data_IF_103483438955
#
_entry.id   IF_103483438955
#
_cell.length_a   1.000
_cell.length_b   1.000
_cell.length_c   1.000
_cell.angle_alpha   90.00
_cell.angle_beta   90.00
_cell.angle_gamma   90.00
#
_symmetry.space_group_name_H-M   'P 1'
#
loop_
_entity.id
_entity.type
_entity.pdbx_description
1 polymer ?
#
# COMPACT_ATOMS: atom_id res chain seq x y z
N UNK A 1 -18.35 -50.09 22.80
CA UNK A 1 -17.50 -51.05 24.36
C UNK A 1 -15.96 -51.08 23.76
N UNK A 2 -14.72 -50.42 25.14
CA UNK A 2 -15.34 -50.28 26.43
C UNK A 2 -14.42 -49.04 26.82
N UNK A 3 -14.64 -48.07 27.12
CA UNK A 3 -14.57 -47.88 28.63
C UNK A 3 -13.03 -47.51 28.75
N UNK A 4 -12.54 -46.30 29.18
CA UNK A 4 -12.36 -45.34 31.04
C UNK A 4 -10.89 -45.62 31.25
N UNK A 5 -10.21 -44.83 31.79
CA UNK A 5 -10.20 -44.48 33.29
C UNK A 5 -9.30 -43.01 33.38
N UNK A 6 -10.05 -42.19 33.94
CA UNK A 6 -9.79 -41.85 35.66
C UNK A 6 -8.31 -41.61 36.05
N UNK A 7 -8.11 -40.36 37.10
CA UNK A 7 -8.74 -39.62 38.11
C UNK A 7 -7.32 -38.69 38.16
N UNK A 8 -7.43 -37.49 39.33
CA UNK A 8 -7.57 -36.97 40.52
C UNK A 8 -7.17 -35.68 40.65
N UNK A 9 -8.47 -34.77 41.04
CA UNK A 9 -8.30 -33.76 41.87
C UNK A 9 -7.98 -33.05 42.86
N UNK A 10 -6.56 -32.02 43.33
CA UNK A 10 -6.78 -31.27 44.42
C UNK A 10 -6.51 -29.91 44.18
N UNK A 11 -7.32 -29.22 44.41
CA UNK A 11 -7.56 -28.45 46.48
C UNK A 11 -6.39 -27.88 46.96
N UNK A 12 -6.18 -26.61 46.89
CA UNK A 12 -7.11 -25.36 47.71
C UNK A 12 -6.48 -25.32 48.97
N UNK A 13 -6.08 -23.95 49.21
CA UNK A 13 -6.05 -23.27 50.80
C UNK A 13 -6.25 -22.16 50.74
N UNK A 14 -6.74 -21.35 51.85
CA UNK A 14 -6.82 -19.81 51.99
C UNK A 14 -6.24 -19.27 53.48
N UNK A 15 -5.53 -17.85 52.86
CA UNK A 15 -4.80 -17.18 54.01
C UNK A 15 -4.48 -15.33 53.86
N UNK A 16 -5.16 -14.62 53.97
CA UNK A 16 -5.70 -13.67 55.43
C UNK A 16 -4.76 -13.07 56.02
N UNK A 17 -4.93 -11.96 56.10
CA UNK A 17 -4.82 -10.83 56.76
C UNK A 17 -3.80 -10.64 57.69
N UNK A 18 -3.09 -9.29 58.28
CA UNK A 18 -3.10 -8.46 59.47
C UNK A 18 -3.08 -7.22 59.21
N UNK A 19 -3.62 -6.26 60.21
CA UNK A 19 -3.23 -5.01 60.50
C UNK A 19 -2.12 -4.58 61.76
N UNK A 20 -1.69 -3.53 61.46
CA UNK A 20 -1.19 -2.53 62.47
C UNK A 20 -0.71 -1.23 61.63
N UNK A 21 -0.91 0.06 61.98
CA UNK A 21 -1.74 0.84 63.03
C UNK A 21 -0.51 1.32 64.00
N UNK A 22 -0.63 2.81 64.01
CA UNK A 22 -0.87 4.06 65.19
C UNK A 22 1.17 4.50 65.07
N UNK A 23 0.94 6.01 64.96
CA UNK A 23 1.09 6.73 65.42
C UNK A 23 0.96 7.68 65.03
N UNK A 24 1.24 9.42 65.24
CA UNK A 24 0.39 9.60 66.97
C UNK A 24 1.15 10.77 67.32
N UNK A 25 0.61 12.16 67.02
CA UNK A 25 0.93 13.30 67.82
C UNK A 25 -0.01 14.76 67.27
N UNK A 26 -0.04 15.66 68.61
CA UNK A 26 -0.78 16.32 68.56
C UNK A 26 0.12 17.63 69.59
N UNK A 27 -0.44 18.54 69.67
CA UNK A 27 -0.55 19.67 69.04
C UNK A 27 0.38 21.00 69.92
N UNK A 28 -0.16 22.19 69.43
CA UNK A 28 0.45 23.53 70.22
C UNK A 28 1.16 24.04 69.61
N UNK A 29 1.86 25.69 69.58
CA UNK A 29 0.68 26.85 69.99
C UNK A 29 0.52 27.11 68.62
N UNK A 30 0.03 28.38 68.44
CA UNK A 30 -0.77 29.55 67.60
C UNK A 30 0.05 30.96 67.86
N UNK A 31 0.41 31.57 66.42
CA UNK A 31 0.82 32.60 66.29
C UNK A 31 0.24 33.35 65.41
N UNK A 32 -0.28 34.70 65.48
CA UNK A 32 -0.76 35.32 63.86
C UNK A 32 -0.08 36.21 63.55
N UNK A 33 0.06 35.98 62.17
CA UNK A 33 0.61 37.30 61.06
C UNK A 33 -0.77 37.64 59.93
N UNK A 34 -0.35 38.41 59.70
CA UNK A 34 -2.17 39.11 58.69
C UNK A 34 -2.36 38.31 57.24
N UNK A 35 -3.28 38.25 56.99
CA UNK A 35 -3.82 37.37 55.57
C UNK A 35 -3.04 38.04 54.50
N UNK A 36 -2.53 37.18 53.69
CA UNK A 36 -2.50 37.65 51.79
C UNK A 36 -2.88 36.67 51.29
N UNK A 37 -3.89 37.06 50.81
CA UNK A 37 -5.02 36.16 50.00
C UNK A 37 -4.10 35.66 48.81
N UNK A 38 -4.04 34.51 48.27
CA UNK A 38 -2.89 34.03 47.62
C UNK A 38 -4.01 33.99 46.09
N UNK A 39 -2.71 34.71 44.85
CA UNK A 39 -3.46 34.92 43.89
C UNK A 39 -4.05 33.55 43.22
N UNK A 40 -5.10 33.01 42.04
CA UNK A 40 -5.41 32.04 41.76
C UNK A 40 -4.01 31.38 40.93
N UNK A 41 -3.61 29.84 41.17
CA UNK A 41 -2.57 29.44 40.45
C UNK A 41 -3.18 29.31 38.97
N UNK A 42 -2.92 29.95 38.12
CA UNK A 42 -3.43 29.66 37.00
C UNK A 42 -2.64 28.37 36.75
N UNK A 43 -3.04 27.57 36.15
CA UNK A 43 -2.94 26.04 36.02
C UNK A 43 -2.66 26.10 34.21
N UNK A 44 -1.40 26.72 33.46
CA UNK A 44 -1.45 26.48 32.42
C UNK A 44 -1.99 25.23 31.62
N UNK A 45 -2.64 24.97 31.19
CA UNK A 45 -3.32 23.79 30.28
C UNK A 45 -1.96 23.04 29.50
N UNK A 46 -1.65 21.57 29.94
CA UNK A 46 -0.90 20.78 29.53
C UNK A 46 -0.96 21.36 28.09
N UNK A 47 0.25 21.52 27.61
CA UNK A 47 0.25 21.35 25.85
C UNK A 47 -0.53 19.80 25.50
N UNK A 48 -1.83 20.07 24.32
CA UNK A 48 -2.45 19.39 23.98
C UNK A 48 -1.19 18.52 22.98
N UNK A 49 -0.70 16.84 23.03
CA UNK A 49 0.18 16.40 22.28
C UNK A 49 -0.66 16.20 20.64
N UNK A 50 -0.06 17.27 20.31
CA UNK A 50 -0.45 17.04 18.91
C UNK A 50 -0.47 15.62 18.38
N UNK A 51 -1.30 15.17 17.72
CA UNK A 51 -0.91 13.67 17.11
C UNK A 51 -0.58 13.60 15.91
N UNK A 52 0.57 13.06 16.09
CA UNK A 52 1.54 13.32 14.82
C UNK A 52 0.49 12.07 13.53
N UNK A 53 0.82 13.16 12.31
CA UNK A 53 0.54 12.59 10.93
C UNK A 53 0.69 11.75 10.31
N UNK A 54 0.34 10.80 9.89
CA UNK A 54 1.07 9.99 9.07
C UNK A 54 0.62 10.38 7.76
N UNK A 55 1.08 10.13 6.29
CA UNK A 55 2.55 9.31 7.06
C UNK A 55 3.65 10.22 7.17
N UNK A 56 4.42 10.27 7.90
CA UNK A 56 5.72 10.93 8.52
C UNK A 56 6.63 10.62 7.58
N UNK A 57 7.22 11.51 6.57
CA UNK A 57 8.45 11.80 6.08
C UNK A 57 9.97 11.60 6.70
N UNK A 58 10.74 10.97 6.57
CA UNK A 58 11.89 11.08 7.20
C UNK A 58 12.72 10.99 6.23
N UNK A 59 13.86 11.83 5.90
CA UNK A 59 15.48 11.76 5.71
C UNK A 59 15.72 11.05 5.44
N UNK A 60 16.23 10.13 4.75
CA UNK A 60 17.92 9.18 4.94
C UNK A 60 19.01 10.07 5.25
N UNK A 61 19.50 8.92 6.56
CA UNK A 61 20.51 9.68 7.01
C UNK A 61 20.02 10.05 8.68
N UNK A 62 18.62 9.91 8.82
CA UNK A 62 18.01 10.53 10.10
C UNK A 62 17.49 9.31 10.64
N UNK A 63 17.53 8.92 11.84
CA UNK A 63 16.60 7.96 12.65
C UNK A 63 15.57 8.51 12.83
N UNK A 64 14.27 8.03 13.18
CA UNK A 64 12.69 8.34 14.08
C UNK A 64 12.93 7.31 14.98
N UNK A 65 11.69 7.95 16.26
CA UNK A 65 11.58 7.15 17.12
C UNK A 65 10.26 6.64 17.31
N UNK A 66 9.73 5.68 17.02
CA UNK A 66 8.20 5.82 17.36
C UNK A 66 7.86 4.21 17.48
N UNK A 67 6.60 4.09 18.31
CA UNK A 67 5.91 2.82 18.42
C UNK A 67 5.53 2.15 17.32
N UNK A 68 6.10 0.86 16.69
CA UNK A 68 6.11 0.66 15.22
C UNK A 68 4.85 -0.72 15.40
N UNK A 69 4.70 -0.97 17.19
CA UNK A 69 4.29 -2.68 17.10
C UNK A 69 3.10 -2.88 18.22
N UNK A 70 2.68 -1.51 18.60
CA UNK A 70 1.51 -1.33 19.84
C UNK A 70 1.79 -1.21 21.11
N UNK A 71 2.95 -2.09 21.20
CA UNK A 71 3.13 -2.56 22.53
C UNK A 71 3.71 -1.39 23.81
N UNK A 72 3.51 -0.42 23.28
CA UNK A 72 3.83 1.08 24.31
C UNK A 72 4.96 1.31 24.91
N UNK A 73 6.17 0.68 23.47
CA UNK A 73 7.32 1.34 23.88
C UNK A 73 7.41 2.16 22.61
N UNK A 74 8.75 2.86 22.31
CA UNK A 74 8.82 3.53 20.89
C UNK A 74 10.37 2.49 20.25
N UNK A 75 10.12 2.13 19.06
CA UNK A 75 11.59 1.56 18.52
C UNK A 75 12.45 2.60 18.02
N UNK A 76 13.14 2.58 17.40
CA UNK A 76 14.44 3.39 16.81
C UNK A 76 14.57 2.94 15.21
N UNK A 77 13.73 3.56 14.52
CA UNK A 77 14.06 3.08 12.68
C UNK A 77 15.08 4.11 12.08
N UNK A 78 16.08 3.52 11.33
CA UNK A 78 16.65 4.09 10.29
C UNK A 78 16.99 3.69 9.38
N UNK A 79 17.35 5.07 8.16
CA UNK A 79 17.22 4.31 6.96
C UNK A 79 18.26 5.00 5.62
N UNK A 80 19.47 4.31 5.29
CA UNK A 80 20.60 4.85 4.27
C UNK A 80 20.46 4.00 3.05
N UNK A 81 20.30 4.64 1.55
CA UNK A 81 20.15 4.09 0.31
C UNK A 81 21.95 3.97 -0.15
N UNK A 82 22.37 3.49 -0.65
CA UNK A 82 23.51 3.05 -1.91
C UNK A 82 23.37 4.01 -3.20
N UNK A 83 24.22 5.03 -3.29
CA UNK A 83 23.35 5.75 -4.76
C UNK A 83 24.63 5.03 -5.43
N UNK A 84 25.35 4.65 -5.37
CA UNK A 84 26.53 3.57 -6.12
C UNK A 84 26.18 2.34 -6.47
N UNK A 85 25.20 1.31 -5.60
CA UNK A 85 24.67 0.46 -5.93
C UNK A 85 23.84 0.15 -6.08
N UNK A 86 22.64 0.71 -5.96
CA UNK A 86 21.33 1.01 -6.04
C UNK A 86 20.35 -0.34 -5.22
N UNK A 87 21.04 -0.01 -3.62
CA UNK A 87 20.74 -0.99 -2.74
C UNK A 87 20.23 -0.40 -1.52
N UNK A 88 20.03 -1.23 -0.63
CA UNK A 88 19.48 -0.58 1.05
C UNK A 88 21.10 -0.49 1.57
N UNK A 89 21.92 0.43 2.02
CA UNK A 89 23.12 0.33 2.97
C UNK A 89 22.88 0.52 4.11
N UNK A 90 21.75 0.70 4.52
CA UNK A 90 20.91 0.67 6.29
C UNK A 90 19.92 0.22 6.34
N UNK A 91 19.29 -0.06 6.89
CA UNK A 91 17.89 -0.20 6.88
C UNK A 91 17.51 -0.88 8.97
N UNK A 92 17.60 -0.45 9.21
CA UNK A 92 17.61 -0.99 11.62
C UNK A 92 16.68 -0.64 12.34
N UNK A 93 16.08 -1.34 12.62
CA UNK A 93 14.96 -1.32 13.71
C UNK A 93 15.43 -1.32 15.45
N UNK A 94 16.16 -0.51 16.08
CA UNK A 94 16.21 -0.64 17.28
C UNK A 94 17.71 -0.97 17.29
N UNK A 95 18.92 -0.63 16.31
CA UNK A 95 20.45 -1.22 15.97
C UNK A 95 20.28 -2.63 15.51
N UNK A 96 19.72 -3.27 15.42
CA UNK A 96 19.03 -4.69 14.55
C UNK A 96 19.24 -3.86 12.98
N UNK A 97 20.23 -4.32 12.24
CA UNK A 97 20.30 -4.14 10.66
C UNK A 97 19.58 -5.06 9.73
N UNK A 98 18.78 -4.78 9.06
CA UNK A 98 17.82 -5.54 7.99
C UNK A 98 18.53 -5.23 6.73
N UNK A 99 18.93 -4.23 6.33
CA UNK A 99 19.73 -4.11 4.78
C UNK A 99 19.73 -5.38 4.05
N UNK A 100 20.45 -6.26 4.86
CA UNK A 100 20.50 -7.54 4.09
C UNK A 100 19.15 -8.66 3.48
N UNK A 101 18.69 -8.95 5.17
CA UNK A 101 17.64 -9.65 4.95
C UNK A 101 15.71 -9.09 4.44
N UNK A 102 16.21 -7.94 4.36
CA UNK A 102 14.79 -7.61 3.35
C UNK A 102 15.12 -8.76 1.79
N UNK A 103 16.21 -8.54 1.56
CA UNK A 103 16.06 -9.12 0.14
C UNK A 103 15.84 -10.55 -0.02
N UNK A 104 16.15 -11.13 0.91
CA UNK A 104 15.18 -12.67 1.32
C UNK A 104 14.17 -12.86 1.58
N UNK A 105 13.23 -11.78 1.48
CA UNK A 105 11.82 -11.46 1.55
C UNK A 105 11.32 -11.19 -0.11
N UNK A 106 11.73 -11.19 -0.79
CA UNK A 106 11.42 -10.90 -2.30
C UNK A 106 11.18 -9.28 -2.37
N UNK A 107 12.25 -8.80 -1.72
CA UNK A 107 11.97 -6.88 -1.62
C UNK A 107 13.02 -6.92 -3.38
N UNK A 108 12.94 -6.04 -3.95
CA UNK A 108 14.03 -5.31 -5.13
C UNK A 108 14.06 -3.64 -4.96
N UNK A 109 15.20 -3.24 -5.55
CA UNK A 109 15.44 -2.22 -5.72
C UNK A 109 16.63 -1.50 -6.63
N UNK A 110 16.04 -0.68 -7.35
CA UNK A 110 16.72 0.11 -8.48
C UNK A 110 17.06 1.90 -8.95
N UNK A 111 16.44 2.74 -7.58
CA UNK A 111 16.56 3.97 -7.89
C UNK A 111 15.97 4.15 -6.55
N UNK A 112 16.61 4.13 -5.43
CA UNK A 112 15.54 4.38 -4.26
C UNK A 112 15.80 5.58 -3.76
N UNK A 113 14.49 6.11 -3.26
CA UNK A 113 14.70 7.87 -3.07
C UNK A 113 15.47 7.88 -1.48
N UNK A 114 15.60 9.56 -1.45
CA UNK A 114 16.71 9.72 -0.18
C UNK A 114 15.87 9.98 1.06
N UNK A 115 14.99 9.22 1.15
CA UNK A 115 13.60 9.43 2.25
C UNK A 115 13.09 8.32 2.64
N UNK A 116 12.54 7.75 3.28
CA UNK A 116 11.71 6.78 4.10
C UNK A 116 10.25 7.37 4.77
N UNK A 117 8.98 6.95 4.87
CA UNK A 117 8.41 7.01 5.48
C UNK A 117 7.70 6.10 6.36
N UNK A 118 7.40 6.38 7.59
CA UNK A 118 6.63 5.71 8.98
C UNK A 118 4.84 6.31 8.08
N UNK A 119 4.19 5.29 8.26
CA UNK A 119 2.55 5.06 7.48
C UNK A 119 1.94 4.65 8.42
N UNK A 120 0.21 4.39 8.76
CA UNK A 120 -0.50 3.27 9.32
C UNK A 120 -1.39 3.16 8.06
N UNK A 121 -1.80 2.16 7.86
CA UNK A 121 -2.24 1.57 7.04
C UNK A 121 -3.19 1.14 7.24
N UNK A 122 -3.55 0.72 8.18
CA UNK A 122 -4.66 0.27 8.96
C UNK A 122 -4.67 0.92 10.56
N UNK A 123 -5.85 1.87 10.72
CA UNK A 123 -5.88 2.62 11.98
C UNK A 123 -6.85 1.52 13.25
N UNK A 124 -6.94 0.95 12.80
CA UNK A 124 -7.35 0.32 14.09
C UNK A 124 -6.71 -1.45 14.55
N UNK A 125 -5.28 -1.56 13.87
CA UNK A 125 -4.70 -2.88 14.06
C UNK A 125 -3.64 -1.94 15.36
N UNK A 126 -3.26 -0.46 15.43
CA UNK A 126 -2.05 -0.05 15.95
C UNK A 126 -0.76 -0.37 15.73
N UNK A 127 -0.49 -1.18 15.02
CA UNK A 127 0.72 -1.22 14.15
C UNK A 127 1.08 0.21 13.09
N UNK A 128 2.48 0.40 12.92
CA UNK A 128 2.81 1.17 11.37
C UNK A 128 3.95 0.76 10.74
N UNK A 129 3.75 1.40 9.48
CA UNK A 129 4.97 0.21 8.44
C UNK A 129 5.92 1.16 8.43
N UNK A 130 7.32 0.65 8.20
CA UNK A 130 8.02 1.42 7.60
C UNK A 130 7.74 1.24 5.76
N UNK A 131 7.87 2.31 5.15
CA UNK A 131 8.06 2.74 3.81
C UNK A 131 8.92 3.11 3.26
N UNK A 132 9.51 2.67 2.25
CA UNK A 132 10.89 2.87 1.24
C UNK A 132 9.98 2.61 -0.15
N UNK A 133 10.77 3.97 -0.81
CA UNK A 133 10.52 4.19 -2.26
C UNK A 133 11.43 4.24 -3.04
N UNK A 134 11.28 3.98 -4.38
CA UNK A 134 11.65 3.53 -5.60
C UNK A 134 11.65 3.94 -6.80
N UNK A 135 12.27 5.02 -7.55
CA UNK A 135 11.49 5.23 -8.91
C UNK A 135 11.36 4.43 -9.98
N UNK A 136 12.34 2.88 -9.57
CA UNK A 136 12.13 2.01 -10.41
C UNK A 136 13.04 2.07 -11.65
N UNK A 137 12.96 1.08 -12.71
CA UNK A 137 13.65 0.83 -14.10
C UNK A 137 12.32 2.01 -14.71
N UNK A 138 13.07 2.96 -15.63
CA UNK A 138 11.76 3.32 -17.08
C UNK A 138 11.01 4.42 -15.84
N UNK A 139 11.17 4.71 -14.97
CA UNK A 139 10.27 5.79 -13.64
C UNK A 139 8.73 4.87 -13.41
N UNK A 140 8.72 3.03 -13.62
CA UNK A 140 7.74 2.06 -13.08
C UNK A 140 7.98 2.35 -11.46
N UNK A 141 7.71 3.44 -10.90
CA UNK A 141 7.52 4.22 -9.45
C UNK A 141 7.22 2.63 -8.72
N UNK A 142 7.70 2.60 -7.69
CA UNK A 142 7.03 1.95 -6.61
C UNK A 142 7.19 2.27 -5.40
N UNK A 143 6.31 2.26 -4.05
CA UNK A 143 6.21 1.62 -3.15
C UNK A 143 6.50 0.61 -2.18
N UNK A 144 7.59 0.24 -1.63
CA UNK A 144 7.72 -0.83 -0.50
C UNK A 144 7.29 -0.41 0.81
N UNK A 145 6.38 -1.97 1.43
CA UNK A 145 6.07 -1.54 2.81
C UNK A 145 6.97 -2.66 3.90
N UNK A 146 6.98 -2.24 4.81
CA UNK A 146 7.48 -3.43 6.02
C UNK A 146 7.11 -3.09 7.07
N UNK A 147 6.28 -3.98 7.75
CA UNK A 147 6.32 -4.09 9.37
C UNK A 147 6.93 -4.93 10.15
N UNK A 148 7.07 -4.57 11.84
CA UNK A 148 8.23 -4.59 12.84
C UNK A 148 7.24 -5.27 13.70
N UNK A 149 7.60 -6.80 14.05
CA UNK A 149 6.50 -7.71 15.01
C UNK A 149 7.05 -7.83 16.34
N UNK A 150 8.45 -6.76 16.34
CA UNK A 150 8.93 -6.50 17.83
C UNK A 150 10.13 -7.13 18.00
N UNK A 151 10.67 -8.02 16.82
CA UNK A 151 11.51 -9.22 16.63
C UNK A 151 12.23 -9.17 15.57
N UNK A 152 11.43 -9.04 14.25
CA UNK A 152 12.02 -9.04 12.95
C UNK A 152 11.06 -7.99 12.48
N UNK A 153 12.04 -7.86 11.05
CA UNK A 153 11.09 -6.63 9.75
C UNK A 153 10.72 -7.73 8.86
N UNK A 154 9.21 -7.58 8.67
CA UNK A 154 8.27 -8.27 7.54
C UNK A 154 8.33 -7.39 6.46
N UNK A 155 8.45 -7.84 5.58
CA UNK A 155 8.11 -7.12 3.73
C UNK A 155 6.75 -7.55 3.66
N UNK A 156 5.99 -6.78 3.29
CA UNK A 156 4.66 -6.87 3.44
C UNK A 156 4.15 -6.71 1.62
N UNK A 157 5.12 -6.61 0.59
CA UNK A 157 5.11 -6.17 -1.12
C UNK A 157 4.97 -4.64 -1.23
N UNK A 158 4.44 -4.29 -2.67
CA UNK A 158 4.77 -3.03 -2.67
C UNK A 158 3.77 -2.70 -3.81
N UNK A 159 3.10 -1.60 -4.13
CA UNK A 159 2.69 -0.54 -4.33
C UNK A 159 2.98 0.32 -5.67
N UNK A 160 2.16 0.92 -6.94
CA UNK A 160 3.02 1.20 -7.28
C UNK A 160 2.43 2.91 -7.09
N UNK A 161 3.62 3.83 -7.44
CA UNK A 161 3.11 5.17 -7.16
C UNK A 161 4.51 5.61 -5.79
N UNK A 162 4.74 6.88 -5.70
CA UNK A 162 5.52 7.43 -4.19
C UNK A 162 4.85 8.01 -3.49
N UNK A 163 5.06 7.92 -1.98
CA UNK A 163 4.69 8.89 -1.23
C UNK A 163 4.62 10.28 -1.25
N UNK A 164 6.28 10.43 -1.29
CA UNK A 164 6.69 11.75 -1.64
C UNK A 164 7.65 11.58 -2.91
N UNK A 165 8.42 12.31 -3.07
CA UNK A 165 9.50 12.54 -3.93
C UNK A 165 10.57 13.77 -3.91
N UNK A 166 11.57 13.87 -4.36
CA UNK A 166 12.47 14.85 -4.65
C UNK A 166 12.04 15.64 -5.33
N UNK A 167 11.63 15.45 -6.21
CA UNK A 167 10.42 16.00 -7.49
C UNK A 167 9.32 16.94 -7.02
N UNK A 168 8.51 16.24 -6.91
CA UNK A 168 7.06 16.56 -5.57
C UNK A 168 6.53 16.54 -4.49
N UNK A 169 5.70 17.65 -3.86
CA UNK A 169 5.25 17.48 -2.93
C UNK A 169 3.74 16.99 -2.58
N UNK A 170 3.56 16.51 -4.03
CA UNK A 170 2.19 15.33 -4.10
C UNK A 170 2.58 13.91 -4.23
N UNK A 171 1.84 13.43 -3.46
CA UNK A 171 1.80 11.52 -3.60
C UNK A 171 0.75 11.10 -4.14
N UNK A 172 0.94 10.40 -4.66
CA UNK A 172 0.22 8.95 -5.88
C UNK A 172 -0.68 7.99 -4.91
N UNK A 173 -0.68 7.75 -3.75
CA UNK A 173 -0.71 7.03 -2.65
C UNK A 173 -1.56 8.06 -1.82
N UNK A 174 -3.11 6.94 -1.88
CA UNK A 174 -4.34 7.52 -0.73
C UNK A 174 -4.38 6.37 0.06
N UNK A 175 -3.86 6.78 1.62
CA UNK A 175 -4.00 5.75 2.30
C UNK A 175 -5.67 5.89 3.27
N UNK A 176 -6.12 5.04 2.86
CA UNK A 176 -7.87 4.66 3.18
C UNK A 176 -7.83 4.33 4.71
N UNK A 177 -6.87 4.36 5.90
CA UNK A 177 -7.09 3.91 7.40
C UNK A 177 -7.70 2.35 7.91
N UNK A 178 -7.91 1.87 6.49
CA UNK A 178 -9.00 0.80 6.86
C UNK A 178 -7.94 -0.92 6.75
N UNK A 179 -6.83 -0.56 6.41
CA UNK A 179 -5.79 -1.67 5.49
C UNK A 179 -5.81 -1.89 4.03
N UNK A 180 -6.34 -0.43 3.30
CA UNK A 180 -6.18 -0.46 2.17
C UNK A 180 -5.44 0.60 1.49
N UNK A 181 -4.75 0.81 0.63
CA UNK A 181 -4.28 2.24 -0.04
C UNK A 181 -4.94 2.33 -2.04
N UNK A 182 -5.29 3.39 -1.97
CA UNK A 182 -5.71 3.57 -2.99
C UNK A 182 -4.53 4.44 -4.23
N UNK A 183 -3.85 3.84 -5.43
CA UNK A 183 -3.17 4.17 -6.56
C UNK A 183 -3.09 3.73 -7.44
N UNK A 184 -2.76 3.04 -8.30
CA UNK A 184 -2.85 2.62 -9.34
C UNK A 184 -1.70 1.50 -9.49
N UNK A 185 -1.83 0.82 -11.20
CA UNK A 185 -1.10 -0.85 -11.99
C UNK A 185 -0.93 -0.31 -12.62
N UNK A 186 0.14 -0.81 -13.82
CA UNK A 186 0.39 -0.92 -15.32
C UNK A 186 -0.37 -2.26 -15.65
N UNK A 187 -1.27 -1.63 -16.47
CA UNK A 187 -2.21 -2.73 -17.16
C UNK A 187 -1.37 -3.72 -18.47
N UNK A 188 -1.27 -4.68 -18.27
CA UNK A 188 -0.44 -6.36 -19.16
C UNK A 188 -0.83 -6.00 -20.62
N UNK A 189 -2.09 -5.55 -20.97
CA UNK A 189 -2.73 -5.99 -22.48
C UNK A 189 -2.45 -4.67 -23.35
N UNK A 190 -2.27 -4.87 -24.71
CA UNK A 190 -2.27 -4.12 -25.94
C UNK A 190 -1.22 -3.27 -26.11
N UNK A 191 -1.24 -2.24 -24.93
CA UNK A 191 -0.08 -1.51 -24.69
C UNK A 191 -0.27 -0.79 -23.44
N UNK A 192 1.14 0.40 -23.49
CA UNK A 192 1.30 0.85 -22.02
C UNK A 192 0.16 1.61 -21.31
N UNK A 193 -0.53 1.24 -20.35
CA UNK A 193 -1.51 2.03 -19.81
C UNK A 193 -1.39 1.87 -18.40
N UNK A 194 -2.24 2.95 -17.62
CA UNK A 194 -2.36 2.69 -16.35
C UNK A 194 -3.64 2.48 -15.90
N UNK A 195 -4.67 2.00 -14.53
CA UNK A 195 -5.54 1.76 -14.22
C UNK A 195 -5.29 2.09 -12.68
N UNK A 196 -6.42 3.40 -12.09
CA UNK A 196 -6.58 3.24 -10.85
C UNK A 196 -7.16 2.32 -10.11
N UNK A 197 -6.26 1.37 -8.88
CA UNK A 197 -7.15 0.47 -8.04
C UNK A 197 -6.64 0.63 -6.63
N UNK A 198 -7.16 0.07 -5.74
CA UNK A 198 -7.30 -0.72 -4.28
C UNK A 198 -6.01 -1.26 -3.93
N UNK A 199 -5.18 -1.33 -3.08
CA UNK A 199 -4.70 -2.27 -2.74
C UNK A 199 -5.11 -2.87 -1.35
N UNK A 200 -5.25 -4.22 -1.08
CA UNK A 200 -5.21 -4.28 0.51
C UNK A 200 -4.23 -5.37 0.68
N UNK A 201 -3.72 -5.56 2.12
CA UNK A 201 -2.79 -6.52 2.55
C UNK A 201 -3.87 -7.67 2.55
N UNK A 202 -3.65 -8.77 1.96
CA UNK A 202 -4.51 -9.87 1.90
C UNK A 202 -4.15 -11.04 2.98
N UNK A 203 -4.67 -12.01 3.67
CA UNK A 203 -4.31 -13.38 4.49
C UNK A 203 -2.93 -13.83 4.37
N UNK A 204 -2.27 -13.66 3.28
CA UNK A 204 -0.63 -14.26 2.83
C UNK A 204 0.36 -13.01 3.01
N UNK A 205 -0.44 -12.15 4.16
CA UNK A 205 0.58 -11.08 4.74
C UNK A 205 1.41 -10.33 3.66
N UNK A 206 0.71 -10.11 2.53
CA UNK A 206 1.58 -9.27 1.27
C UNK A 206 0.13 -7.90 0.68
N UNK A 207 0.99 -7.32 -0.07
CA UNK A 207 0.09 -6.52 -0.46
C UNK A 207 -0.53 -7.35 -1.91
N UNK A 208 -2.35 -6.75 -1.81
CA UNK A 208 -2.75 -7.57 -3.17
C UNK A 208 -3.74 -6.76 -4.19
N UNK A 209 -3.57 -6.70 -4.90
CA UNK A 209 -4.72 -5.63 -6.29
C UNK A 209 -6.37 -5.71 -5.34
N UNK A 210 -7.03 -5.37 -5.01
CA UNK A 210 -8.78 -5.67 -4.89
C UNK A 210 -9.11 -5.34 -6.08
N UNK A 211 -9.66 -6.94 -6.66
CA UNK A 211 -10.26 -7.27 -8.00
C UNK A 211 -11.31 -6.40 -8.50
N UNK A 212 -11.33 -6.00 -10.16
CA UNK A 212 -12.50 -5.00 -10.65
C UNK A 212 -12.88 -6.30 -11.66
N UNK A 213 -14.14 -6.16 -12.21
CA UNK A 213 -14.28 -7.31 -13.59
C UNK A 213 -13.48 -6.12 -14.58
N UNK A 214 -13.46 -4.56 -14.59
CA UNK A 214 -12.95 -4.09 -15.38
C UNK A 214 -11.95 -2.94 -14.56
N UNK A 215 -10.78 -2.63 -15.62
CA UNK A 215 -9.77 -1.56 -15.27
C UNK A 215 -10.20 -0.55 -16.15
N UNK A 216 -10.28 0.77 -15.83
CA UNK A 216 -10.41 1.94 -16.61
C UNK A 216 -8.89 2.67 -16.40
N UNK A 217 -8.50 3.11 -17.85
CA UNK A 217 -7.16 3.89 -17.81
C UNK A 217 -7.50 5.13 -17.46
N UNK A 218 -6.44 5.35 -16.75
CA UNK A 218 -6.21 7.18 -16.06
C UNK A 218 -6.35 8.00 -16.88
N UNK A 219 -6.07 7.89 -18.06
CA UNK A 219 -6.61 8.79 -19.45
C UNK A 219 -7.68 9.09 -19.42
N UNK A 220 -8.80 10.44 -18.76
CA UNK A 220 -9.83 10.68 -18.35
C UNK A 220 -10.94 10.50 -20.01
N UNK A 221 -9.92 10.51 -21.38
CA UNK A 221 -10.35 10.08 -22.79
C UNK A 221 -10.29 8.84 -23.49
N UNK A 222 -9.31 7.72 -22.40
CA UNK A 222 -9.27 6.66 -22.83
C UNK A 222 -8.07 6.58 -23.99
N UNK A 223 -8.09 5.82 -25.09
CA UNK A 223 -7.24 5.69 -26.12
C UNK A 223 -7.37 5.67 -27.43
N UNK A 224 -7.76 7.18 -28.39
CA UNK A 224 -8.27 6.88 -29.84
C UNK A 224 -7.43 6.46 -30.60
N UNK A 225 -7.90 5.21 -31.44
CA UNK A 225 -6.90 4.47 -32.56
C UNK A 225 -7.45 3.98 -33.70
N UNK A 226 -6.99 4.10 -34.76
CA UNK A 226 -7.62 3.86 -36.15
C UNK A 226 -7.37 2.37 -36.30
N UNK A 227 -8.06 1.10 -36.87
CA UNK A 227 -7.74 0.22 -37.07
C UNK A 227 -6.99 -0.41 -38.80
N UNK A 228 -5.77 -0.81 -38.36
CA UNK A 228 -4.76 -1.23 -39.91
C UNK A 228 -4.77 -2.09 -40.68
N UNK A 229 -5.94 -3.05 -39.58
CA UNK A 229 -6.35 -4.44 -40.42
C UNK A 229 -7.87 -4.78 -39.99
N UNK A 230 -8.28 -5.66 -40.62
CA UNK A 230 -9.92 -5.96 -40.63
C UNK A 230 -10.35 -7.27 -39.39
N UNK A 231 -10.48 -6.49 -38.03
CA UNK A 231 -11.06 -7.11 -36.80
C UNK A 231 -12.46 -7.32 -36.68
N UNK A 232 -12.22 -8.30 -35.57
CA UNK A 232 -13.89 -8.85 -35.38
C UNK A 232 -14.06 -7.95 -33.91
N UNK A 233 -15.39 -7.37 -34.11
CA UNK A 233 -15.81 -6.60 -33.05
C UNK A 233 -16.85 -7.67 -32.50
N UNK A 234 -16.79 -7.86 -31.29
CA UNK A 234 -17.39 -8.92 -30.13
C UNK A 234 -18.93 -7.79 -29.60
N UNK A 235 -19.89 -8.27 -29.59
CA UNK A 235 -21.42 -7.52 -29.06
C UNK A 235 -21.41 -7.88 -27.47
N UNK A 236 -20.59 -8.89 -26.46
CA UNK A 236 -20.15 -8.88 -25.17
C UNK A 236 -18.91 -10.03 -25.23
N UNK A 237 -17.96 -9.63 -23.86
CA UNK A 237 -17.10 -10.68 -23.74
C UNK A 237 -17.11 -11.89 -23.52
N UNK A 238 -17.55 -12.27 -24.80
CA UNK A 238 -17.16 -13.64 -24.78
C UNK A 238 -16.88 -14.90 -26.63
N UNK A 239 -16.37 -15.36 -26.28
CA UNK A 239 -16.05 -16.32 -27.94
C UNK A 239 -17.07 -17.14 -28.68
N UNK A 240 -18.33 -16.63 -27.78
CA UNK A 240 -19.66 -17.94 -28.25
C UNK A 240 -20.23 -16.47 -28.49
N UNK A 241 -20.33 -14.71 -28.77
CA UNK A 241 -21.00 -13.96 -28.74
C UNK A 241 -20.84 -13.72 -30.33
N UNK A 242 -22.39 -12.86 -30.72
CA UNK A 242 -22.35 -12.67 -32.20
C UNK A 242 -20.96 -11.07 -32.39
N UNK A 243 -20.30 -11.53 -33.72
CA UNK A 243 -19.12 -10.83 -34.17
C UNK A 243 -19.46 -10.14 -35.33
N UNK A 244 -18.90 -8.78 -35.51
CA UNK A 244 -18.77 -7.79 -36.83
C UNK A 244 -17.81 -7.49 -37.32
N UNK A 245 -17.47 -7.45 -38.97
CA UNK A 245 -16.29 -7.26 -39.42
C UNK A 245 -16.31 -5.86 -38.94
N UNK A 246 -15.06 -5.07 -38.19
CA UNK A 246 -14.30 -3.43 -38.43
C UNK A 246 -13.33 -3.44 -39.38
N UNK A 247 -13.24 -2.89 -40.38
CA UNK A 247 -12.65 -2.51 -41.85
C UNK A 247 -11.40 -1.60 -40.91
N UNK A 248 -9.98 -1.92 -41.89
CA UNK A 248 -9.11 -1.12 -41.85
C UNK A 248 -9.94 0.45 -42.35
N UNK A 249 -9.22 1.24 -41.78
CA UNK A 249 -9.14 2.68 -41.63
C UNK A 249 -10.02 3.28 -41.20
N UNK A 250 -10.89 2.04 -40.32
CA UNK A 250 -12.11 2.99 -39.35
C UNK A 250 -11.30 3.21 -37.63
N UNK A 251 -12.42 4.09 -37.33
CA UNK A 251 -11.56 4.60 -35.75
C UNK A 251 -12.11 3.96 -34.86
N UNK A 252 -11.61 3.59 -32.98
CA UNK A 252 -12.04 2.95 -32.13
C UNK A 252 -11.89 3.91 -30.85
N UNK A 253 -12.26 4.01 -30.43
CA UNK A 253 -11.83 4.64 -29.02
C UNK A 253 -11.45 3.46 -27.56
N UNK A 254 -10.92 2.66 -27.20
CA UNK A 254 -10.68 2.09 -26.11
C UNK A 254 -10.43 2.49 -24.98
N UNK A 255 -11.64 1.84 -23.75
CA UNK A 255 -12.29 2.73 -22.75
C UNK A 255 -11.60 1.85 -21.69
N UNK A 256 -11.69 -0.08 -21.46
CA UNK A 256 -11.78 -0.35 -20.32
C UNK A 256 -11.09 -1.98 -20.65
N UNK A 257 -10.73 -2.55 -19.96
CA UNK A 257 -10.37 -4.27 -20.15
C UNK A 257 -10.66 -4.73 -18.69
N UNK A 258 -10.74 -5.99 -18.76
CA UNK A 258 -10.29 -7.35 -17.97
C UNK A 258 -9.05 -7.45 -17.49
N UNK A 259 -8.28 -6.56 -18.06
CA UNK A 259 -6.61 -6.74 -18.05
C UNK A 259 -5.96 -8.28 -18.33
N UNK A 260 -6.51 -8.86 -19.37
CA UNK A 260 -6.57 -10.43 -19.59
C UNK A 260 -6.60 -10.40 -21.22
N UNK A 261 -7.68 -10.51 -21.46
CA UNK A 261 -7.87 -11.24 -22.61
C UNK A 261 -9.03 -10.38 -23.49
N UNK A 262 -9.91 -9.54 -22.83
CA UNK A 262 -10.76 -8.39 -23.30
C UNK A 262 -10.80 -6.71 -23.38
N UNK A 263 -10.66 -5.95 -24.27
CA UNK A 263 -10.85 -4.62 -24.62
C UNK A 263 -12.34 -4.11 -24.95
N UNK A 264 -13.13 -3.34 -23.65
CA UNK A 264 -14.38 -2.74 -23.94
C UNK A 264 -13.40 -1.64 -25.28
N UNK A 265 -14.06 -0.96 -26.29
CA UNK A 265 -13.84 0.44 -27.06
C UNK A 265 -15.09 0.74 -27.45
N UNK A 266 -15.12 1.83 -27.88
CA UNK A 266 -16.28 2.62 -28.46
C UNK A 266 -16.20 2.48 -29.73
N UNK A 267 -17.38 2.53 -30.70
CA UNK A 267 -16.99 2.81 -32.41
C UNK A 267 -17.40 4.75 -32.82
N UNK A 268 -17.27 4.78 -33.86
CA UNK A 268 -17.58 6.16 -34.20
C UNK A 268 -19.01 6.76 -34.15
N UNK A 269 -19.78 5.39 -33.71
CA UNK A 269 -21.28 5.93 -33.74
C UNK A 269 -22.07 5.88 -32.38
N UNK A 270 -20.65 5.84 -31.63
CA UNK A 270 -21.39 5.94 -30.27
C UNK A 270 -21.72 4.67 -29.73
N UNK A 271 -20.70 3.39 -30.38
CA UNK A 271 -21.64 2.03 -29.28
C UNK A 271 -20.81 1.48 -28.94
N UNK A 272 -20.70 0.34 -27.58
CA UNK A 272 -19.64 -0.37 -27.44
C UNK A 272 -19.76 -1.87 -27.85
N UNK A 273 -18.45 -1.71 -27.82
CA UNK A 273 -17.93 -3.33 -28.35
C UNK A 273 -16.70 -4.22 -27.78
N UNK A 274 -16.51 -5.12 -27.95
CA UNK A 274 -15.32 -5.67 -27.26
C UNK A 274 -14.45 -6.55 -28.51
N UNK A 275 -12.93 -5.74 -28.44
CA UNK A 275 -12.04 -6.74 -29.09
C UNK A 275 -11.38 -7.86 -28.18
N UNK A 276 -10.87 -8.83 -28.95
CA UNK A 276 -10.46 -10.04 -28.25
C UNK A 276 -9.02 -9.77 -28.64
N UNK A 277 -8.13 -10.47 -27.71
CA UNK A 277 -7.02 -10.39 -27.46
C UNK A 277 -6.69 -12.21 -27.29
N UNK A 278 -5.15 -12.11 -27.44
CA UNK A 278 -4.81 -13.93 -27.70
C UNK A 278 -4.67 -14.18 -26.13
N UNK A 279 -5.18 -14.92 -25.13
CA UNK A 279 -5.19 -15.51 -24.21
C UNK A 279 -3.36 -15.85 -23.29
N UNK A 280 -2.57 -16.04 -24.13
CA UNK A 280 -0.76 -16.01 -23.97
C UNK A 280 -0.15 -14.87 -23.46
N UNK A 281 -0.23 -13.67 -24.39
CA UNK A 281 0.34 -12.67 -23.53
C UNK A 281 -0.35 -11.19 -23.47
N UNK A 282 -1.77 -11.22 -24.24
CA UNK A 282 -2.64 -10.19 -24.29
C UNK A 282 -2.14 -8.97 -25.04
N UNK A 283 -1.58 -9.31 -25.93
CA UNK A 283 -0.51 -8.89 -26.83
C UNK A 283 -1.04 -8.54 -28.58
N UNK A 284 -1.50 -9.89 -28.53
CA UNK A 284 -2.27 -9.75 -30.20
C UNK A 284 -3.91 -9.83 -29.85
N UNK A 285 -4.19 -9.57 -31.07
CA UNK A 285 -5.41 -9.25 -31.66
C UNK A 285 -6.29 -9.95 -32.85
N UNK A 286 -7.58 -10.37 -32.38
CA UNK A 286 -7.99 -11.54 -33.05
C UNK A 286 -8.61 -10.83 -34.58
N UNK A 287 -7.57 -10.94 -35.67
CA UNK A 287 -8.12 -10.14 -36.98
C UNK A 287 -8.68 -11.69 -37.95
N UNK A 288 -9.53 -11.03 -39.00
CA UNK A 288 -10.18 -11.44 -39.56
C UNK A 288 -9.19 -12.77 -40.17
N UNK A 289 -7.92 -12.76 -40.32
CA UNK A 289 -6.79 -13.13 -41.02
C UNK A 289 -5.99 -14.38 -39.90
N UNK A 290 -6.42 -14.70 -38.51
CA UNK A 290 -5.96 -14.81 -37.39
C UNK A 290 -5.55 -13.81 -36.13
N UNK A 291 -4.58 -14.28 -35.63
CA UNK A 291 -3.93 -13.19 -34.40
C UNK A 291 -2.83 -12.34 -35.50
N UNK A 292 -2.73 -11.21 -34.91
CA UNK A 292 -1.61 -10.37 -35.37
C UNK A 292 -1.23 -9.53 -34.20
N UNK A 293 -0.06 -8.85 -34.08
CA UNK A 293 0.28 -7.88 -32.76
C UNK A 293 -0.18 -6.46 -32.85
N UNK A 294 -0.75 -6.08 -31.39
CA UNK A 294 -1.65 -4.86 -31.26
C UNK A 294 -1.17 -3.64 -32.46
N UNK A 295 0.11 -3.71 -32.37
CA UNK A 295 0.90 -2.17 -32.98
C UNK A 295 0.95 -2.75 -34.82
N UNK A 296 0.30 -4.02 -34.86
CA UNK A 296 0.28 -4.23 -36.53
C UNK A 296 -1.40 -3.98 -36.74
N UNK A 297 -2.22 -3.86 -35.47
CA UNK A 297 -3.47 -4.18 -36.02
C UNK A 297 -4.11 -2.59 -35.27
N UNK A 298 -3.38 -1.30 -34.84
CA UNK A 298 -4.00 -0.26 -34.46
C UNK A 298 -2.90 0.68 -34.46
N UNK A 299 -3.54 1.90 -34.90
CA UNK A 299 -2.29 3.01 -35.10
C UNK A 299 -3.04 3.66 -33.93
N UNK A 300 -2.21 4.42 -33.42
CA UNK A 300 -2.52 5.15 -31.93
C UNK A 300 -2.36 4.73 -30.38
N UNK A 301 -2.16 3.68 -30.48
CA UNK A 301 -1.50 3.23 -29.60
C UNK A 301 -0.26 3.56 -28.76
N UNK A 302 -0.06 3.57 -26.78
CA UNK A 302 0.75 4.32 -26.27
C UNK A 302 1.80 3.31 -25.98
N UNK A 303 2.78 3.04 -26.46
CA UNK A 303 3.67 1.99 -26.42
C UNK A 303 5.06 2.75 -26.21
N UNK A 304 5.64 2.80 -24.70
CA UNK A 304 6.77 2.55 -24.04
C UNK A 304 7.78 2.00 -23.90
N UNK A 305 8.83 2.35 -24.17
CA UNK A 305 10.28 1.12 -24.47
C UNK A 305 10.60 0.72 -23.27
#
# INVERSE_FOLDING_TARGET
MKQKILVLSIVLTFASSLLLSACGAKPVAESSEPSATPSPIVVSPTPSVEATQYPLIVKAGNSVTVDLNGDGKEDEVYYEPDEDTYSILHLSVNGTDYAGSVYDQEFYSDNLEGAYCITNIDASDNMLEIAIMDYGPSDDCITSFFRYDGNDLIYLGNVSGLIASSYSDKSDLTFNGDGTISSYVRLSVMQTWFANVDWQLADTGRFEVVPTDLYYPTSESGCDVTALADIYLYVINSDSSAKTVLTAGAALKLIATDNLQWVLAETSDGKECWIHLDSEYGQMVETTDGYKYSSEVFSGLCIAD
#
